data_IF_000117446944
#
_entry.id   IF_000117446944
#
_cell.length_a   1.000
_cell.length_b   1.000
_cell.length_c   1.000
_cell.angle_alpha   90.00
_cell.angle_beta   90.00
_cell.angle_gamma   90.00
#
_symmetry.space_group_name_H-M   'P 1'
#
loop_
_entity.id
_entity.type
_entity.pdbx_description
1 polymer ?
#
# COMPACT_ATOMS: atom_id res chain seq x y z
N UNK A 1 11.50 -6.78 8.81
CA UNK A 1 11.69 -5.62 8.00
C UNK A 1 11.53 -4.84 7.87
N UNK A 2 12.07 -3.86 8.48
CA UNK A 2 11.67 -2.29 8.55
C UNK A 2 11.26 -1.32 6.96
N UNK A 3 10.20 -0.79 6.97
CA UNK A 3 9.66 -0.11 5.81
C UNK A 3 8.90 0.87 6.30
N UNK A 4 9.52 2.09 5.03
CA UNK A 4 8.52 3.72 5.30
C UNK A 4 7.39 3.76 4.51
N UNK A 5 6.91 4.23 4.53
CA UNK A 5 5.85 4.40 3.27
C UNK A 5 5.34 6.11 3.02
N UNK A 6 5.69 6.60 1.75
CA UNK A 6 6.20 8.37 1.40
C UNK A 6 5.33 8.20 0.28
N UNK A 7 5.13 9.18 0.27
CA UNK A 7 3.90 10.50 -0.65
C UNK A 7 4.75 11.54 -1.41
N UNK A 8 4.13 12.35 -1.68
CA UNK A 8 4.26 13.49 -2.60
C UNK A 8 4.47 14.37 -1.39
N UNK A 9 4.36 14.64 0.05
CA UNK A 9 4.39 15.41 1.54
C UNK A 9 5.63 15.17 1.27
N UNK A 10 6.69 14.18 1.04
CA UNK A 10 8.36 13.74 1.32
C UNK A 10 9.04 13.89 0.33
N UNK A 11 9.35 15.35 -0.25
CA UNK A 11 9.90 16.06 -1.18
C UNK A 11 11.21 15.97 -1.24
N UNK A 12 11.72 16.17 0.23
CA UNK A 12 12.87 15.98 0.78
C UNK A 12 13.08 14.50 1.76
N UNK A 13 13.75 14.11 0.85
CA UNK A 13 14.27 12.59 1.79
C UNK A 13 15.51 12.29 1.99
N UNK A 14 16.37 12.21 3.41
CA UNK A 14 18.15 11.89 3.66
C UNK A 14 17.58 10.54 4.03
N UNK A 15 18.23 9.54 2.29
CA UNK A 15 18.44 8.39 2.23
C UNK A 15 18.91 7.78 3.22
N UNK A 16 20.41 8.57 3.42
CA UNK A 16 21.55 7.55 4.13
C UNK A 16 21.33 7.87 5.18
N UNK A 17 20.14 8.75 5.61
CA UNK A 17 20.31 8.56 7.21
C UNK A 17 18.99 7.67 7.88
N UNK A 18 17.64 7.32 6.37
CA UNK A 18 17.43 6.20 6.54
C UNK A 18 17.77 4.75 6.28
N UNK A 19 18.31 4.93 5.86
CA UNK A 19 19.07 3.56 6.17
C UNK A 19 20.00 3.47 7.36
N UNK A 20 21.07 4.31 8.07
CA UNK A 20 21.30 4.36 8.85
C UNK A 20 20.26 4.28 10.12
N UNK A 21 19.12 4.55 9.71
CA UNK A 21 17.86 3.98 11.01
C UNK A 21 17.42 2.35 10.94
N UNK A 22 17.83 2.18 9.81
CA UNK A 22 17.85 0.45 9.28
C UNK A 22 16.96 0.21 8.69
N UNK A 23 16.37 1.28 8.03
CA UNK A 23 15.17 0.85 6.83
C UNK A 23 15.68 0.36 5.69
N UNK A 24 15.13 -0.92 5.36
CA UNK A 24 15.22 -1.61 4.17
C UNK A 24 14.68 -1.46 3.25
N UNK A 25 13.28 -1.03 3.08
CA UNK A 25 12.25 -0.75 1.77
C UNK A 25 11.09 0.46 2.15
N UNK A 26 10.71 0.52 1.01
CA UNK A 26 9.53 1.52 1.19
C UNK A 26 8.68 1.41 0.33
N UNK A 27 7.48 2.26 0.90
CA UNK A 27 6.06 1.80 -0.76
C UNK A 27 5.55 3.15 -0.64
N UNK A 28 5.52 3.34 -1.99
CA UNK A 28 5.66 5.10 -2.38
C UNK A 28 4.41 5.03 -2.90
N UNK A 29 3.12 5.91 -2.59
CA UNK A 29 2.42 6.55 -3.44
C UNK A 29 2.62 7.00 -4.82
N UNK A 30 2.03 5.77 -5.74
CA UNK A 30 2.37 5.78 -7.14
C UNK A 30 0.87 6.80 -7.48
N UNK A 31 -0.03 6.92 -6.93
CA UNK A 31 -1.37 7.20 -7.68
C UNK A 31 -2.24 7.74 -6.33
N UNK A 32 -3.14 9.19 -6.64
CA UNK A 32 -4.35 8.73 -6.25
C UNK A 32 -5.55 8.84 -7.19
N UNK A 33 -6.23 7.64 -7.34
CA UNK A 33 -6.74 7.20 -7.76
C UNK A 33 -6.60 6.85 -9.70
N UNK A 34 -7.06 7.33 -10.08
CA UNK A 34 -6.11 7.73 -11.90
C UNK A 34 -5.23 8.91 -11.88
N UNK A 35 -4.82 9.73 -11.17
CA UNK A 35 -3.84 10.52 -11.18
C UNK A 35 -2.31 10.26 -10.63
N UNK A 36 -1.41 10.27 -11.05
CA UNK A 36 -0.28 9.90 -10.92
C UNK A 36 0.22 10.60 -9.86
N UNK A 37 0.93 10.50 -8.93
CA UNK A 37 1.50 11.26 -7.78
C UNK A 37 2.95 12.12 -8.55
N UNK A 38 3.63 13.14 -8.37
CA UNK A 38 4.38 13.82 -8.76
C UNK A 38 6.11 13.11 -9.10
N UNK A 39 5.92 12.71 -7.21
CA UNK A 39 7.15 12.18 -7.31
C UNK A 39 7.62 10.48 -7.03
N UNK A 40 6.17 9.95 -7.07
CA UNK A 40 6.55 8.79 -7.62
C UNK A 40 7.70 7.65 -8.50
N UNK A 41 8.14 8.48 -9.46
CA UNK A 41 9.12 7.75 -10.46
C UNK A 41 10.57 8.50 -9.50
N UNK A 42 10.37 9.41 -9.14
CA UNK A 42 11.76 9.93 -8.37
C UNK A 42 12.11 8.86 -7.14
N UNK A 43 11.12 8.35 -6.13
CA UNK A 43 11.27 7.95 -4.93
C UNK A 43 11.86 6.46 -5.71
N UNK A 44 10.43 5.97 -6.59
CA UNK A 44 11.12 4.93 -6.86
C UNK A 44 12.66 4.43 -7.09
N UNK A 45 13.02 5.27 -7.98
CA UNK A 45 14.59 5.22 -8.66
C UNK A 45 15.57 5.74 -7.54
N UNK A 46 15.02 6.02 -6.64
CA UNK A 46 15.70 6.53 -5.44
C UNK A 46 16.39 5.69 -4.68
N UNK A 47 15.02 4.89 -4.60
CA UNK A 47 15.18 3.71 -3.33
C UNK A 47 16.08 2.31 -3.74
N UNK A 48 15.82 1.99 -5.47
CA UNK A 48 15.70 1.20 -6.82
C UNK A 48 17.69 1.26 -6.61
N UNK A 49 18.14 2.32 -6.43
CA UNK A 49 19.62 2.45 -6.51
C UNK A 49 20.19 2.43 -5.85
N UNK A 50 19.72 2.59 -3.95
CA UNK A 50 19.99 2.38 -3.16
C UNK A 50 19.80 0.81 -2.69
N UNK A 51 19.79 -0.08 -3.50
CA UNK A 51 19.31 -1.70 -2.69
C UNK A 51 18.15 -1.99 -1.86
N UNK A 52 17.22 -0.47 -1.94
CA UNK A 52 16.18 -0.81 -1.01
C UNK A 52 14.96 -1.63 -1.24
N UNK A 53 13.91 -2.47 -0.97
CA UNK A 53 13.15 -3.36 -1.66
C UNK A 53 11.81 -2.28 -1.71
N UNK A 54 11.74 -1.69 -2.45
CA UNK A 54 10.05 -1.15 -2.95
C UNK A 54 9.00 -1.92 -3.32
N UNK A 55 7.76 -0.99 -2.42
CA UNK A 55 6.34 -1.14 -3.43
C UNK A 55 5.48 0.21 -3.65
N UNK A 56 4.32 -0.43 -4.34
CA UNK A 56 3.42 1.28 -4.43
C UNK A 56 1.93 0.81 -3.43
N UNK A 57 1.70 2.13 -4.07
CA UNK A 57 0.32 2.52 -3.24
C UNK A 57 -0.66 3.33 -4.19
N UNK A 58 -2.05 2.26 -4.70
CA UNK A 58 -2.82 3.66 -5.16
C UNK A 58 -3.57 3.71 -3.92
N UNK A 59 -4.25 5.32 -3.29
CA UNK A 59 -4.73 5.99 -2.97
C UNK A 59 -6.20 5.53 -3.12
N UNK A 60 -7.60 4.87 -3.10
CA UNK A 60 -8.64 4.83 -3.99
C UNK A 60 -9.77 5.78 -4.00
N UNK A 61 -10.23 6.20 -5.02
CA UNK A 61 -11.27 6.79 -4.97
C UNK A 61 -12.70 6.04 -5.49
N UNK A 62 -12.25 4.70 -6.16
CA UNK A 62 -13.33 3.75 -6.71
C UNK A 62 -14.56 3.49 -5.88
N UNK A 63 -15.51 3.86 -6.31
CA UNK A 63 -16.75 3.20 -5.75
C UNK A 63 -17.37 2.21 -6.62
N UNK A 64 -16.43 1.72 -7.76
CA UNK A 64 -17.24 0.79 -8.98
C UNK A 64 -16.33 -0.26 -8.83
N UNK A 65 -16.33 -1.33 -9.47
CA UNK A 65 -15.53 -2.41 -10.09
C UNK A 65 -14.68 -1.92 -11.22
N UNK A 66 -15.74 -1.07 -11.78
CA UNK A 66 -14.85 -0.48 -13.15
C UNK A 66 -13.72 0.76 -12.91
N UNK A 67 -13.99 1.04 -11.97
CA UNK A 67 -13.11 2.12 -11.27
C UNK A 67 -11.90 1.75 -10.84
N UNK A 68 -12.27 0.91 -10.58
CA UNK A 68 -10.94 0.19 -9.36
C UNK A 68 -10.35 -0.45 -10.58
N UNK A 69 -10.92 -0.91 -11.53
CA UNK A 69 -9.85 -1.64 -12.77
C UNK A 69 -9.13 -0.24 -13.45
N UNK A 70 -9.47 0.55 -13.71
CA UNK A 70 -9.17 1.82 -14.21
C UNK A 70 -7.91 2.39 -13.91
N UNK A 71 -8.13 2.38 -12.41
CA UNK A 71 -7.30 2.63 -11.44
C UNK A 71 -5.92 1.88 -11.09
N UNK A 72 -6.23 0.56 -11.37
CA UNK A 72 -5.19 -0.36 -11.06
C UNK A 72 -4.49 -0.26 -13.00
N UNK A 73 -5.25 0.08 -13.80
CA UNK A 73 -4.75 -0.26 -15.40
C UNK A 73 -3.46 1.39 -15.56
N UNK A 74 -4.12 2.16 -14.61
CA UNK A 74 -2.95 3.39 -14.58
C UNK A 74 -1.86 3.19 -13.78
N UNK A 75 -2.30 2.97 -12.31
CA UNK A 75 -0.59 2.04 -11.91
C UNK A 75 0.28 1.00 -12.42
N UNK A 76 -0.37 -0.34 -12.94
CA UNK A 76 -0.07 -0.83 -14.45
C UNK A 76 1.16 -0.05 -15.25
N UNK A 77 0.29 1.04 -15.72
CA UNK A 77 0.83 1.77 -16.98
C UNK A 77 2.12 2.61 -16.11
N UNK A 78 1.73 2.89 -15.44
CA UNK A 78 2.80 3.72 -14.29
C UNK A 78 4.45 2.75 -14.42
N UNK A 79 4.10 1.76 -13.86
CA UNK A 79 5.27 1.05 -13.53
C UNK A 79 5.91 0.41 -14.68
N UNK A 80 5.37 -0.17 -16.02
CA UNK A 80 5.35 -0.33 -17.61
C UNK A 80 6.55 0.89 -18.00
N UNK A 81 5.75 2.43 -17.85
CA UNK A 81 6.31 3.41 -18.05
C UNK A 81 8.01 3.53 -17.19
N UNK A 82 8.07 3.00 -15.97
CA UNK A 82 9.39 3.44 -15.42
C UNK A 82 10.01 2.78 -15.87
N UNK A 83 9.71 0.96 -15.93
CA UNK A 83 10.44 0.14 -16.12
C UNK A 83 11.47 -0.74 -15.59
N UNK A 84 10.90 -0.67 -13.99
CA UNK A 84 12.12 -1.05 -12.85
C UNK A 84 11.11 -2.85 -12.81
N UNK A 85 10.66 -3.01 -13.33
CA UNK A 85 9.98 -4.42 -13.11
C UNK A 85 8.66 -4.69 -11.88
N UNK A 86 8.43 -5.77 -11.78
CA UNK A 86 7.21 -5.80 -10.51
C UNK A 86 7.75 -5.39 -9.49
N UNK A 87 7.35 -4.92 -8.26
CA UNK A 87 7.65 -3.98 -7.30
C UNK A 87 7.79 -5.30 -6.28
N UNK A 88 9.18 -5.45 -5.70
CA UNK A 88 9.31 -6.95 -4.54
C UNK A 88 8.45 -6.63 -3.20
N UNK A 89 7.53 -5.17 -3.18
CA UNK A 89 6.98 -5.32 -1.89
C UNK A 89 5.32 -4.99 -2.29
N UNK A 90 5.00 -5.62 -3.66
CA UNK A 90 3.52 -5.25 -4.32
C UNK A 90 2.77 -3.93 -4.45
N UNK A 91 1.84 -4.07 -5.04
CA UNK A 91 0.87 -3.09 -5.62
C UNK A 91 -0.29 -3.13 -4.27
N UNK A 92 -0.38 -1.84 -3.92
CA UNK A 92 -1.43 -1.97 -2.25
C UNK A 92 -3.02 -1.03 -2.72
N UNK A 93 -4.19 -1.58 -2.74
CA UNK A 93 -5.21 -0.74 -3.23
C UNK A 93 -5.21 -0.19 -1.38
N UNK A 94 -5.14 1.45 -1.27
CA UNK A 94 -5.15 1.92 0.04
C UNK A 94 -6.81 2.26 0.17
N UNK A 95 -7.04 1.56 1.02
CA UNK A 95 -9.23 2.07 1.19
C UNK A 95 -9.02 2.70 2.42
N UNK A 96 -8.72 4.12 2.19
CA UNK A 96 -9.15 5.38 3.50
C UNK A 96 -10.31 6.15 3.27
N UNK A 97 -10.39 6.67 1.84
CA UNK A 97 -11.08 7.55 0.88
C UNK A 97 -12.37 7.68 1.71
N UNK A 98 -12.93 8.65 2.42
CA UNK A 98 -14.49 8.90 3.29
C UNK A 98 -15.65 8.00 2.20
N UNK A 99 -15.58 8.40 1.31
CA UNK A 99 -16.91 7.62 0.02
C UNK A 99 -16.85 7.03 -0.36
N UNK A 100 -15.42 6.11 -0.52
CA UNK A 100 -15.06 4.46 -0.59
C UNK A 100 -15.83 3.73 0.52
N UNK A 101 -15.13 3.87 2.03
CA UNK A 101 -15.48 3.31 3.30
C UNK A 101 -16.54 3.27 3.87
N UNK A 102 -17.58 4.51 3.11
CA UNK A 102 -19.02 4.73 3.54
C UNK A 102 -20.13 4.01 2.32
N UNK A 103 -19.45 3.19 1.80
CA UNK A 103 -20.42 2.57 0.73
C UNK A 103 -20.70 0.96 1.54
N UNK A 104 -21.42 -0.07 1.06
CA UNK A 104 -22.12 -1.21 1.19
C UNK A 104 -20.40 -1.84 1.16
N UNK A 105 -20.39 -2.89 2.49
CA UNK A 105 -18.68 -3.49 2.09
C UNK A 105 -18.57 -4.49 1.39
N UNK A 106 -20.25 -5.42 0.58
CA UNK A 106 -20.25 -5.75 -0.75
C UNK A 106 -18.77 -5.17 -1.85
N UNK A 107 -19.76 -3.88 -2.22
CA UNK A 107 -19.37 -2.95 -2.86
C UNK A 107 -18.01 -2.49 -2.65
N UNK A 108 -17.30 -2.45 -1.76
CA UNK A 108 -15.81 -1.65 -1.26
C UNK A 108 -15.10 -3.02 -1.44
N UNK A 109 -15.64 -4.51 -0.76
CA UNK A 109 -14.49 -5.80 -1.58
C UNK A 109 -14.67 -5.84 -2.63
N UNK A 110 -15.63 -5.91 -3.63
CA UNK A 110 -15.57 -6.36 -5.31
C UNK A 110 -14.76 -5.62 -5.48
N UNK A 111 -14.74 -4.02 -5.43
CA UNK A 111 -13.77 -3.01 -5.59
C UNK A 111 -11.92 -3.42 -5.10
N UNK A 112 -12.14 -4.26 -4.29
CA UNK A 112 -10.67 -4.53 -3.62
C UNK A 112 -10.17 -5.72 -4.63
N UNK A 113 -11.54 -6.47 -4.40
CA UNK A 113 -11.10 -8.05 -5.90
C UNK A 113 -10.78 -7.34 -7.36
N UNK A 114 -11.53 -6.35 -7.65
CA UNK A 114 -11.34 -5.69 -9.25
C UNK A 114 -10.19 -5.78 -9.69
N UNK A 115 -9.54 -4.57 -8.45
CA UNK A 115 -7.97 -3.74 -8.30
C UNK A 115 -7.20 -4.85 -8.59
N UNK A 116 -7.05 -6.19 -7.80
CA UNK A 116 -6.46 -7.03 -7.61
C UNK A 116 -5.78 -7.80 -8.37
N UNK A 117 -7.43 -8.72 -9.23
CA UNK A 117 -7.46 -9.17 -10.12
C UNK A 117 -6.13 -8.86 -11.87
N UNK A 118 -6.90 -7.25 -11.77
CA UNK A 118 -6.46 -6.44 -13.09
C UNK A 118 -5.07 -6.59 -12.76
N UNK A 119 -4.26 -6.50 -11.64
CA UNK A 119 -2.70 -6.22 -11.48
C UNK A 119 -2.66 -7.82 -11.22
N UNK A 120 -2.80 -8.64 -11.07
CA UNK A 120 -2.42 -9.81 -10.61
C UNK A 120 -2.13 -10.53 -12.44
N UNK A 121 -3.57 -10.14 -13.48
CA UNK A 121 -3.59 -10.26 -14.76
C UNK A 121 -2.78 -10.30 -15.52
N UNK A 122 -1.92 -8.94 -14.84
CA UNK A 122 -0.52 -8.49 -15.69
C UNK A 122 0.52 -8.53 -14.70
N UNK A 123 0.44 -10.05 -14.14
CA UNK A 123 1.85 -10.39 -13.91
C UNK A 123 2.14 -9.48 -12.62
N UNK A 124 1.46 -8.71 -11.89
CA UNK A 124 2.06 -8.31 -10.28
C UNK A 124 1.22 -8.81 -9.19
N UNK A 125 1.96 -9.17 -8.37
CA UNK A 125 1.45 -9.17 -6.65
C UNK A 125 0.61 -8.17 -6.32
N UNK A 126 -0.61 -8.09 -5.71
CA UNK A 126 -1.63 -6.77 -5.14
C UNK A 126 -2.19 -7.33 -3.92
N UNK A 127 -2.30 -6.14 -3.28
CA UNK A 127 -2.73 -6.61 -2.08
C UNK A 127 -3.46 -5.55 -1.51
N UNK A 128 -4.10 -5.85 -0.10
CA UNK A 128 -5.04 -4.35 0.31
C UNK A 128 -4.26 -4.02 1.58
N UNK A 129 -4.48 -2.39 1.45
CA UNK A 129 -3.64 -1.81 2.61
C UNK A 129 -5.52 -0.81 3.24
N UNK A 130 -4.97 -0.99 4.67
CA UNK A 130 -6.48 -0.23 5.19
C UNK A 130 -5.97 -0.38 6.73
N UNK A 131 -6.87 0.67 7.59
CA UNK A 131 -6.50 0.47 8.82
C UNK A 131 -7.44 -1.00 9.36
N UNK A 132 -7.22 -1.29 10.53
CA UNK A 132 -8.02 -2.52 11.61
C UNK A 132 -9.23 -2.67 11.75
N UNK A 133 -9.74 -1.13 11.80
CA UNK A 133 -10.88 -1.25 11.53
C UNK A 133 -11.83 -0.91 10.27
N UNK A 134 -11.31 -0.27 9.05
CA UNK A 134 -11.75 -0.35 8.02
C UNK A 134 -11.65 -1.92 7.68
N UNK A 135 -10.88 -2.88 7.81
CA UNK A 135 -10.33 -4.00 7.53
C UNK A 135 -11.62 -4.67 8.14
N UNK A 136 -11.83 -4.74 8.98
CA UNK A 136 -13.16 -5.26 10.23
C UNK A 136 -14.41 -4.45 9.62
N UNK A 137 -14.95 -3.25 9.29
CA UNK A 137 -15.94 -2.98 9.29
C UNK A 137 -16.39 -3.03 7.96
N UNK A 138 -15.87 -2.58 7.09
CA UNK A 138 -15.87 -2.12 5.81
C UNK A 138 -15.43 -3.03 4.61
N UNK A 139 -14.81 -3.97 5.35
CA UNK A 139 -14.25 -5.10 3.81
C UNK A 139 -14.54 -6.15 4.70
N UNK A 140 -15.61 -7.12 3.71
CA UNK A 140 -15.67 -8.50 3.67
C UNK A 140 -14.13 -9.78 3.38
N UNK A 141 -12.93 -9.59 4.59
CA UNK A 141 -11.62 -9.94 4.43
C UNK A 141 -11.86 -11.20 3.74
N UNK A 142 -12.51 -12.69 4.12
CA UNK A 142 -13.03 -13.32 4.09
C UNK A 142 -13.37 -14.39 2.52
N UNK A 143 -14.18 -12.98 1.89
CA UNK A 143 -14.50 -12.97 1.00
C UNK A 143 -13.56 -12.74 -1.05
N UNK A 144 -12.41 -12.17 0.16
CA UNK A 144 -11.17 -12.01 -1.10
C UNK A 144 -10.67 -13.41 -1.34
N UNK A 145 -9.71 -13.44 -2.21
CA UNK A 145 -9.31 -14.99 -2.62
C UNK A 145 -7.77 -14.88 -1.65
N UNK A 146 -7.75 -16.51 -0.82
CA UNK A 146 -7.29 -16.89 0.24
C UNK A 146 -5.25 -16.24 -0.13
N UNK A 147 -5.12 -16.02 -1.62
CA UNK A 147 -3.51 -15.74 -1.51
C UNK A 147 -3.32 -14.16 -1.34
N UNK A 148 -4.46 -13.11 -1.17
CA UNK A 148 -4.82 -11.49 -1.27
C UNK A 148 -3.81 -11.54 0.14
N UNK A 149 -2.94 -10.50 0.22
CA UNK A 149 -1.77 -10.04 1.14
C UNK A 149 -2.67 -9.30 1.72
N UNK A 150 -2.60 -8.43 3.14
CA UNK A 150 -2.94 -7.65 3.71
C UNK A 150 -1.99 -6.57 4.19
N UNK A 151 -1.86 -5.63 4.19
CA UNK A 151 -1.02 -4.44 4.87
C UNK A 151 -1.84 -3.63 5.74
N UNK A 152 -1.89 -3.86 7.20
CA UNK A 152 -2.41 -3.30 8.07
C UNK A 152 -2.23 -2.09 9.27
N UNK A 153 -2.75 -1.14 9.03
CA UNK A 153 -2.44 0.21 9.98
C UNK A 153 -3.12 0.07 11.30
N UNK A 154 -2.51 -0.22 12.11
CA UNK A 154 -2.90 -0.27 13.51
C UNK A 154 -2.09 0.26 14.72
N UNK A 155 -2.21 1.33 15.27
CA UNK A 155 -1.34 2.45 15.82
C UNK A 155 -1.72 2.11 17.57
N UNK A 156 -0.45 2.24 18.56
CA UNK A 156 -0.61 2.79 19.76
C UNK A 156 -0.62 0.84 20.15
N UNK A 157 -0.67 0.13 19.68
CA UNK A 157 -0.15 -1.47 20.61
C UNK A 157 1.21 -2.08 19.80
N UNK A 158 1.43 -3.13 21.00
CA UNK A 158 2.40 -3.85 21.01
C UNK A 158 3.08 -4.76 19.59
N UNK A 159 1.69 -5.33 18.85
CA UNK A 159 1.93 -6.01 17.91
C UNK A 159 0.60 -5.68 16.98
N UNK A 160 0.22 -6.08 15.84
CA UNK A 160 -1.32 -6.10 15.01
C UNK A 160 -2.00 -6.99 15.42
N UNK A 161 -3.03 -6.53 15.62
CA UNK A 161 -4.13 -7.71 16.03
C UNK A 161 -5.18 -8.01 14.98
N UNK A 162 -4.86 -7.85 13.85
CA UNK A 162 -5.18 -8.53 12.25
C UNK A 162 -5.66 -9.96 12.32
N UNK A 163 -4.74 -10.43 13.12
CA UNK A 163 -4.39 -12.25 13.09
C UNK A 163 -5.75 -12.84 14.25
N UNK A 164 -5.83 -11.73 15.08
CA UNK A 164 -7.20 -12.30 16.27
C UNK A 164 -8.28 -11.88 15.43
N UNK A 165 -8.61 -11.09 14.53
CA UNK A 165 -10.11 -11.29 13.30
C UNK A 165 -9.84 -12.25 12.09
N UNK A 166 -8.69 -12.21 11.84
CA UNK A 166 -8.48 -12.39 10.64
C UNK A 166 -6.95 -14.02 10.46
N UNK A 167 -7.42 -14.70 11.04
CA UNK A 167 -5.80 -16.17 11.62
C UNK A 167 -5.26 -16.87 10.40
N UNK A 168 -6.28 -16.93 9.25
CA UNK A 168 -5.77 -17.69 8.26
C UNK A 168 -5.68 -16.77 6.82
N UNK A 169 -5.43 -15.79 7.55
CA UNK A 169 -5.41 -14.66 6.32
C UNK A 169 -3.89 -13.96 6.13
N UNK A 170 -3.36 -13.43 5.15
CA UNK A 170 -1.78 -13.19 5.02
C UNK A 170 -1.40 -11.87 5.31
N UNK A 171 -0.74 -11.61 6.49
CA UNK A 171 -0.39 -10.33 6.88
C UNK A 171 0.91 -10.08 6.29
N UNK A 172 0.88 -9.13 5.23
CA UNK A 172 2.33 -8.75 4.79
C UNK A 172 3.11 -7.90 5.04
N UNK A 173 2.04 -6.73 6.25
CA UNK A 173 2.65 -5.40 6.52
C UNK A 173 1.89 -4.63 7.93
N UNK A 174 2.70 -4.36 8.54
CA UNK A 174 1.76 -3.80 10.07
C UNK A 174 2.35 -2.29 10.05
N UNK A 175 1.59 -1.35 9.57
CA UNK A 175 1.84 0.10 9.72
C UNK A 175 1.69 0.45 11.33
N UNK A 176 2.64 0.30 12.17
CA UNK A 176 2.41 0.80 13.65
C UNK A 176 2.36 2.19 14.08
N UNK A 177 2.89 3.30 13.46
CA UNK A 177 2.88 4.68 13.38
C UNK A 177 2.54 5.32 12.33
N UNK A 178 2.21 6.67 12.12
CA UNK A 178 1.74 8.02 11.39
C UNK A 178 3.10 8.72 11.82
N UNK A 179 3.78 8.73 13.20
CA UNK A 179 4.48 9.86 13.27
C UNK A 179 5.88 9.06 13.87
N UNK A 180 6.87 8.41 13.12
CA UNK A 180 8.13 8.08 13.17
C UNK A 180 9.19 8.98 13.20
N UNK A 181 10.13 9.44 13.55
CA UNK A 181 11.17 10.83 13.48
C UNK A 181 12.41 10.42 13.08
N UNK A 182 12.31 11.16 11.92
CA UNK A 182 14.19 10.81 11.17
C UNK A 182 14.86 11.85 11.38
N UNK A 183 15.59 12.32 11.47
CA UNK A 183 16.49 13.81 11.21
C UNK A 183 15.36 15.01 11.07
N UNK A 184 13.64 14.88 11.54
CA UNK A 184 13.30 15.94 12.46
C UNK A 184 12.16 15.65 11.13
N UNK A 185 12.19 14.66 10.47
CA UNK A 185 10.98 14.68 9.50
C UNK A 185 10.00 14.19 10.03
N UNK A 186 8.91 13.39 9.59
CA UNK A 186 8.05 12.32 10.20
C UNK A 186 7.41 11.20 9.05
N UNK A 187 7.63 10.20 9.40
CA UNK A 187 7.35 9.34 8.87
C UNK A 187 6.33 8.13 8.93
N UNK A 188 5.48 7.41 8.37
CA UNK A 188 4.80 6.63 8.62
C UNK A 188 5.89 5.03 8.47
N UNK A 189 5.54 4.46 9.55
CA UNK A 189 6.91 3.70 9.98
C UNK A 189 6.30 2.05 9.73
N UNK A 190 6.83 0.97 9.07
CA UNK A 190 5.75 -0.18 9.39
C UNK A 190 6.75 -1.38 9.57
N UNK A 191 6.63 -2.51 9.99
CA UNK A 191 7.11 -4.37 10.14
C UNK A 191 6.84 -5.07 9.03
N UNK A 192 7.50 -5.41 7.85
CA UNK A 192 7.44 -5.79 6.94
C UNK A 192 7.49 -7.59 7.44
N UNK A 193 6.45 -8.25 7.00
CA UNK A 193 7.13 -10.10 7.50
C UNK A 193 7.32 -10.70 6.23
#
# INVERSE_FOLDING_TARGET
MKVVDISDWNDHIDWSHMIDEGVEGVIVKISEGRTLSELHGKHIAAASARGLSWGVYCYTHAQTTERAEEEAAAVIGALETLGYGAPPLGIWIDVEAPEVIGQDPDDVTASCSAFISTCNAAGYSAGVYASLSTLTDCINVNDLADYVPYWCAQYGTSECGFHDSYPDNILAGWQWTDCYSIDGETYDMNEWY
#
